data_IF_354620239709
#
_entry.id   IF_354620239709
#
_cell.length_a   1.000
_cell.length_b   1.000
_cell.length_c   1.000
_cell.angle_alpha   90.00
_cell.angle_beta   90.00
_cell.angle_gamma   90.00
#
_symmetry.space_group_name_H-M   'P 1'
#
loop_
_entity.id
_entity.type
_entity.pdbx_description
1 polymer ?
#
# COMPACT_ATOMS: atom_id res chain seq x y z
N UNK A 1 -27.74 -8.03 1.83
CA UNK A 1 -26.64 -9.29 3.09
C UNK A 1 -25.06 -8.47 2.49
N UNK A 2 -24.62 -8.27 3.30
CA UNK A 2 -22.86 -7.74 3.11
C UNK A 2 -22.39 -9.30 3.18
N UNK A 3 -20.99 -8.72 2.22
CA UNK A 3 -19.77 -9.60 2.29
C UNK A 3 -18.42 -8.87 2.60
N UNK A 4 -17.40 -9.39 3.19
CA UNK A 4 -16.06 -8.78 2.51
C UNK A 4 -14.91 -10.09 2.08
N UNK A 5 -14.63 -9.74 1.22
CA UNK A 5 -13.25 -10.32 0.41
C UNK A 5 -12.00 -9.55 0.86
N UNK A 6 -11.60 -10.37 0.93
CA UNK A 6 -9.96 -9.96 1.47
C UNK A 6 -8.80 -10.88 0.30
N UNK A 7 -8.58 -9.51 -0.19
CA UNK A 7 -7.24 -9.73 -1.30
C UNK A 7 -5.73 -9.59 -0.41
N UNK A 8 -5.36 -11.08 -0.91
CA UNK A 8 -4.00 -11.00 -1.08
C UNK A 8 -3.38 -10.85 -1.66
N UNK A 9 -2.09 -10.82 -1.87
CA UNK A 9 -0.84 -10.76 -3.24
C UNK A 9 -0.78 -12.07 -3.79
N UNK A 10 -0.74 -12.89 -2.96
CA UNK A 10 -0.06 -14.81 -3.61
C UNK A 10 1.07 -14.57 -3.64
N UNK A 11 1.76 -15.53 -3.44
CA UNK A 11 2.94 -16.13 -3.29
C UNK A 11 3.07 -17.69 -3.94
N UNK A 12 4.59 -17.89 -4.58
CA UNK A 12 4.92 -19.07 -4.60
C UNK A 12 5.03 -20.11 -3.85
N UNK A 13 5.56 -19.52 -2.67
CA UNK A 13 5.80 -20.18 -1.53
C UNK A 13 4.59 -20.52 -0.41
N UNK A 14 4.01 -21.77 -0.34
CA UNK A 14 2.66 -22.06 0.32
C UNK A 14 2.69 -21.68 1.29
N UNK A 15 3.10 -22.02 2.09
CA UNK A 15 3.48 -21.07 3.62
C UNK A 15 3.16 -19.65 3.94
N UNK A 16 3.29 -18.92 2.96
CA UNK A 16 3.17 -17.73 2.95
C UNK A 16 1.54 -17.10 2.45
N UNK A 17 1.37 -18.39 1.69
CA UNK A 17 -0.30 -18.31 1.57
C UNK A 17 -1.07 -19.33 2.44
N UNK A 18 -0.88 -19.59 3.28
CA UNK A 18 -1.82 -20.21 4.31
C UNK A 18 -1.17 -19.35 5.53
N UNK A 19 -0.44 -18.37 5.45
CA UNK A 19 0.24 -17.67 6.49
C UNK A 19 -1.36 -16.17 6.03
N UNK A 20 -1.72 -16.09 5.03
CA UNK A 20 -2.89 -14.70 4.78
C UNK A 20 -4.44 -15.78 5.17
N UNK A 21 -4.63 -16.77 4.84
CA UNK A 21 -5.42 -17.35 5.29
C UNK A 21 -5.78 -17.89 6.74
N UNK A 22 -4.60 -18.15 7.67
CA UNK A 22 -4.68 -18.24 8.83
C UNK A 22 -5.34 -17.00 9.47
N UNK A 23 -4.62 -15.45 8.75
CA UNK A 23 -4.48 -14.25 9.34
C UNK A 23 -5.95 -13.75 9.22
N UNK A 24 -6.29 -14.16 8.13
CA UNK A 24 -7.76 -13.33 7.73
C UNK A 24 -9.11 -14.45 8.38
N UNK A 25 -8.95 -15.60 8.97
CA UNK A 25 -9.61 -16.34 9.99
C UNK A 25 -9.25 -15.09 11.34
N UNK A 26 -8.36 -14.92 11.72
CA UNK A 26 -8.35 -14.63 13.02
C UNK A 26 -8.62 -12.82 13.13
N UNK A 27 -8.87 -12.12 11.83
CA UNK A 27 -9.69 -11.12 11.78
C UNK A 27 -11.23 -11.58 11.77
N UNK A 28 -11.54 -12.33 10.60
CA UNK A 28 -13.27 -12.80 10.45
C UNK A 28 -13.65 -12.80 12.10
N UNK A 29 -12.78 -13.34 13.34
CA UNK A 29 -13.91 -13.46 14.92
C UNK A 29 -14.41 -12.15 15.61
N UNK A 30 -13.65 -11.08 15.24
CA UNK A 30 -14.06 -10.02 15.49
C UNK A 30 -14.93 -8.84 14.26
N UNK A 31 -15.70 -9.32 13.66
CA UNK A 31 -16.63 -8.77 11.96
C UNK A 31 -17.62 -9.22 12.50
N UNK A 32 -18.74 -8.14 12.26
CA UNK A 32 -20.10 -8.51 11.99
C UNK A 32 -20.54 -8.53 10.76
N UNK A 33 -20.20 -9.69 10.30
CA UNK A 33 -20.43 -9.98 8.73
C UNK A 33 -20.77 -11.47 8.58
N UNK A 34 -21.92 -11.58 7.73
CA UNK A 34 -22.19 -12.70 7.19
C UNK A 34 -21.50 -14.05 6.60
N UNK A 35 -20.54 -12.72 5.77
CA UNK A 35 -19.69 -13.85 4.64
C UNK A 35 -18.50 -12.73 4.51
N UNK A 36 -17.85 -13.79 5.27
CA UNK A 36 -16.31 -13.60 4.88
C UNK A 36 -15.32 -14.36 3.64
N UNK A 37 -14.72 -14.06 2.61
CA UNK A 37 -14.12 -14.61 1.82
C UNK A 37 -12.61 -14.59 1.29
N UNK A 38 -11.89 -15.08 1.08
CA UNK A 38 -10.16 -14.54 0.56
C UNK A 38 -10.04 -14.92 -0.57
N UNK A 39 -9.26 -14.07 -1.60
CA UNK A 39 -8.79 -14.55 -2.77
C UNK A 39 -7.65 -13.61 -2.63
N UNK A 40 -6.73 -14.17 -3.78
CA UNK A 40 -5.27 -13.80 -4.52
C UNK A 40 -5.61 -13.18 -5.75
N UNK A 41 -4.80 -12.17 -6.27
CA UNK A 41 -4.02 -11.27 -7.12
C UNK A 41 -3.05 -12.64 -8.07
N UNK A 42 -2.22 -13.00 -7.83
CA UNK A 42 -1.50 -13.77 -8.71
C UNK A 42 -1.05 -14.76 -7.75
N UNK A 43 -0.71 -16.31 -8.64
CA UNK A 43 0.09 -17.42 -7.85
C UNK A 43 -0.35 -18.59 -7.46
N UNK A 44 -1.94 -17.84 -6.47
CA UNK A 44 -2.84 -18.80 -5.63
C UNK A 44 -4.12 -18.65 -5.89
N UNK A 45 -4.84 -19.41 -5.93
CA UNK A 45 -6.54 -19.93 -5.94
C UNK A 45 -7.11 -19.79 -4.56
N UNK A 46 -8.43 -18.88 -4.25
CA UNK A 46 -9.19 -18.55 -5.56
C UNK A 46 -8.70 -17.10 -5.83
N UNK A 47 -8.93 -16.92 -7.32
CA UNK A 47 -8.68 -15.63 -8.08
C UNK A 47 -9.49 -14.43 -7.49
N UNK A 48 -9.43 -13.31 -7.70
CA UNK A 48 -9.99 -12.06 -7.03
C UNK A 48 -11.86 -12.64 -8.22
N UNK A 49 -11.54 -13.01 -9.28
CA UNK A 49 -12.94 -13.45 -10.33
C UNK A 49 -14.29 -14.65 -9.55
N UNK A 50 -13.25 -15.51 -8.92
CA UNK A 50 -13.57 -17.01 -7.89
C UNK A 50 -14.27 -15.94 -6.26
N UNK A 51 -13.33 -15.23 -5.78
CA UNK A 51 -13.95 -14.56 -4.79
C UNK A 51 -15.26 -14.02 -4.78
N UNK A 52 -15.25 -13.30 -5.87
CA UNK A 52 -16.61 -12.18 -6.16
C UNK A 52 -18.01 -13.43 -6.26
N UNK A 53 -17.53 -14.25 -6.84
CA UNK A 53 -18.28 -15.24 -7.38
C UNK A 53 -18.75 -15.74 -6.21
N UNK A 54 -18.31 -16.24 -5.18
CA UNK A 54 -18.48 -17.13 -3.76
C UNK A 54 -19.09 -15.86 -2.93
N UNK A 55 -18.77 -14.50 -2.62
CA UNK A 55 -19.32 -13.81 -2.24
C UNK A 55 -21.37 -13.69 -2.63
N UNK A 56 -21.15 -13.70 -4.51
CA UNK A 56 -22.60 -13.35 -4.45
C UNK A 56 -23.58 -15.09 -4.55
N UNK A 57 -22.68 -15.96 -4.62
CA UNK A 57 -22.88 -17.21 -4.73
C UNK A 57 -23.99 -17.03 -3.15
N UNK A 58 -23.51 -16.67 -1.88
CA UNK A 58 -23.90 -16.76 -0.41
C UNK A 58 -24.96 -15.81 -0.54
N UNK A 59 -25.34 -15.06 -1.25
CA UNK A 59 -26.23 -14.42 -1.48
C UNK A 59 -26.08 -12.58 -1.24
N UNK A 60 -24.43 -12.70 -1.17
CA UNK A 60 -24.59 -11.14 -1.07
C UNK A 60 -24.75 -9.85 -2.07
N UNK A 61 -25.65 -8.67 -1.43
CA UNK A 61 -26.25 -7.81 -2.28
C UNK A 61 -25.08 -6.62 -1.96
N UNK A 62 -24.00 -7.16 -0.96
CA UNK A 62 -22.88 -5.68 -0.95
C UNK A 62 -21.70 -6.42 -1.01
N UNK A 63 -20.32 -5.77 -1.35
CA UNK A 63 -18.82 -6.46 -1.32
C UNK A 63 -18.39 -5.94 -0.95
N UNK A 64 -17.51 -5.87 0.19
CA UNK A 64 -16.47 -5.04 0.83
C UNK A 64 -15.35 -5.49 0.12
N UNK A 65 -14.47 -4.77 -0.71
CA UNK A 65 -12.84 -5.74 -1.03
C UNK A 65 -11.88 -5.03 -0.11
N UNK A 66 -11.19 -5.84 0.59
CA UNK A 66 -10.14 -5.00 1.47
C UNK A 66 -8.94 -5.81 1.33
N UNK A 67 -7.72 -4.55 0.63
CA UNK A 67 -6.56 -5.27 0.10
C UNK A 67 -5.25 -5.81 1.26
N UNK A 68 -5.05 -6.85 1.72
CA UNK A 68 -4.14 -7.38 2.42
C UNK A 68 -2.73 -6.83 1.40
N UNK A 69 -2.38 -5.23 1.46
CA UNK A 69 -1.06 -4.76 1.44
C UNK A 69 -0.68 -4.25 1.92
N UNK A 70 0.74 -3.72 1.98
CA UNK A 70 1.30 -2.63 2.73
C UNK A 70 1.04 -1.00 2.12
N UNK A 71 1.17 -1.24 1.07
CA UNK A 71 1.37 0.32 0.29
C UNK A 71 0.55 0.02 -0.95
N UNK A 72 -0.15 1.39 -1.59
CA UNK A 72 -0.73 1.39 -2.54
C UNK A 72 -0.08 1.19 -3.76
N UNK A 73 0.56 0.21 -4.46
CA UNK A 73 0.87 0.08 -5.61
C UNK A 73 0.44 -0.45 -6.90
N UNK A 74 0.88 -0.55 -8.07
CA UNK A 74 -0.08 -1.11 -9.24
C UNK A 74 -1.10 -1.85 -8.90
N UNK A 75 -1.30 -2.78 -8.09
CA UNK A 75 -2.10 -4.01 -8.28
C UNK A 75 -3.31 -2.97 -6.92
N UNK A 76 -3.17 -2.40 -6.35
CA UNK A 76 -3.72 -1.62 -5.81
C UNK A 76 -4.95 -0.56 -6.05
N UNK A 77 -3.61 0.25 -6.99
CA UNK A 77 -4.57 1.55 -7.53
C UNK A 77 -4.74 1.10 -9.01
N UNK A 78 -4.55 -0.26 -9.67
CA UNK A 78 -4.94 -0.17 -11.00
C UNK A 78 -5.65 -2.16 -11.49
N UNK A 79 -5.07 -3.03 -10.69
CA UNK A 79 -5.41 -4.45 -11.04
C UNK A 79 -7.00 -4.86 -10.06
N UNK A 80 -7.06 -4.29 -8.82
CA UNK A 80 -8.14 -4.49 -7.70
C UNK A 80 -9.48 -3.73 -9.01
N UNK A 81 -9.07 -2.25 -9.02
CA UNK A 81 -9.95 -1.46 -9.29
C UNK A 81 -10.87 -2.44 -10.57
N UNK A 82 -9.38 -2.43 -11.84
CA UNK A 82 -10.40 -3.70 -12.70
C UNK A 82 -11.44 -4.65 -13.04
N UNK A 83 -10.33 -4.89 -11.65
CA UNK A 83 -11.04 -6.67 -11.65
C UNK A 83 -13.25 -6.45 -10.43
N UNK A 84 -12.74 -5.22 -10.03
CA UNK A 84 -14.10 -4.86 -9.41
C UNK A 84 -15.18 -4.00 -10.64
N UNK A 85 -14.23 -3.35 -11.31
CA UNK A 85 -15.37 -3.27 -12.58
C UNK A 85 -15.67 -3.72 -13.64
N UNK A 86 -15.18 -5.38 -13.74
CA UNK A 86 -15.41 -6.99 -14.37
C UNK A 86 -16.93 -7.00 -13.41
N UNK A 87 -16.26 -7.24 -12.05
CA UNK A 87 -17.58 -7.70 -10.69
C UNK A 87 -19.08 -7.06 -11.43
N UNK A 88 -18.53 -5.67 -11.22
CA UNK A 88 -20.21 -4.81 -11.52
C UNK A 88 -20.77 -5.46 -12.85
N UNK A 89 -20.43 -5.49 -14.03
CA UNK A 89 -20.49 -6.16 -15.43
C UNK A 89 -20.75 -7.14 -14.94
N UNK A 90 -20.48 -8.50 -14.41
CA UNK A 90 -21.09 -9.57 -14.23
C UNK A 90 -22.31 -9.59 -13.06
N UNK A 91 -22.51 -8.51 -12.05
CA UNK A 91 -23.18 -8.88 -10.74
C UNK A 91 -23.81 -7.48 -10.91
N UNK A 92 -24.60 -6.77 -12.12
CA UNK A 92 -24.92 -5.41 -11.87
C UNK A 92 -26.41 -5.06 -10.62
N UNK A 93 -26.67 -6.44 -9.88
CA UNK A 93 -27.12 -6.20 -8.44
C UNK A 93 -26.45 -5.72 -7.51
N UNK A 94 -25.17 -6.28 -6.96
CA UNK A 94 -24.03 -5.86 -6.26
C UNK A 94 -23.46 -4.61 -6.59
N UNK A 95 -23.60 -4.44 -4.98
CA UNK A 95 -22.54 -3.16 -4.91
C UNK A 95 -21.26 -3.83 -4.47
N UNK A 96 -19.85 -3.01 -4.72
CA UNK A 96 -18.59 -3.40 -4.65
C UNK A 96 -18.07 -2.01 -4.30
N UNK A 97 -17.73 -2.30 -2.87
CA UNK A 97 -16.64 -0.88 -2.46
C UNK A 97 -15.63 -1.16 -1.89
N UNK A 98 -14.41 -0.31 -2.82
CA UNK A 98 -13.11 -0.92 -2.32
C UNK A 98 -12.19 -0.09 -1.17
N UNK A 99 -11.87 -0.70 -0.03
CA UNK A 99 -10.96 -0.13 1.40
C UNK A 99 -9.78 0.50 0.63
N UNK A 100 -9.19 1.42 1.62
CA UNK A 100 -7.60 1.72 1.70
C UNK A 100 -7.02 0.33 2.29
N UNK A 101 -5.52 0.22 1.40
CA UNK A 101 -4.47 -0.62 1.61
C UNK A 101 -4.14 -0.25 3.38
N UNK A 102 -3.12 -1.09 4.15
CA UNK A 102 -3.09 -0.90 5.28
C UNK A 102 -2.42 0.59 5.34
N UNK A 103 -1.88 1.08 4.40
CA UNK A 103 -0.99 2.59 4.29
C UNK A 103 -0.08 2.60 5.74
N UNK A 104 -0.05 3.90 5.57
CA UNK A 104 0.63 4.44 6.81
C UNK A 104 -0.23 4.87 8.29
N UNK A 105 0.31 3.93 8.54
CA UNK A 105 -1.10 3.80 9.94
C UNK A 105 -0.49 3.75 11.58
N UNK A 106 -0.93 4.15 12.69
CA UNK A 106 -0.27 4.61 14.06
C UNK A 106 0.13 2.93 14.58
N UNK A 107 -0.97 2.15 14.25
CA UNK A 107 -0.76 0.63 14.82
C UNK A 107 0.14 -0.04 14.16
N UNK A 108 0.50 0.25 12.91
CA UNK A 108 2.30 -0.25 12.16
C UNK A 108 3.36 0.68 12.16
N UNK A 109 3.39 1.38 13.58
CA UNK A 109 4.73 1.60 13.96
C UNK A 109 4.45 1.21 15.11
N UNK A 110 3.83 1.07 16.04
CA UNK A 110 4.00 0.01 17.29
C UNK A 110 4.21 -1.00 17.16
N UNK A 111 3.70 -2.01 16.15
CA UNK A 111 4.15 -3.18 15.85
C UNK A 111 5.79 -2.93 15.03
N UNK A 112 6.29 -1.89 14.61
CA UNK A 112 7.97 -1.93 14.08
C UNK A 112 8.71 -1.72 15.25
N UNK A 113 7.75 -1.14 16.51
CA UNK A 113 9.18 -0.60 18.20
C UNK A 113 8.84 -2.01 18.37
N UNK A 114 7.41 -2.75 18.74
CA UNK A 114 8.03 -4.37 19.02
C UNK A 114 8.82 -5.06 18.69
N UNK A 115 8.92 -5.21 16.87
CA UNK A 115 10.67 -6.11 16.15
C UNK A 115 11.51 -5.37 16.73
N UNK A 116 11.90 -4.18 16.97
CA UNK A 116 12.70 -3.47 17.41
C UNK A 116 13.65 -4.18 19.01
N UNK A 117 12.10 -4.31 19.96
CA UNK A 117 12.21 -4.71 20.77
C UNK A 117 12.54 -5.73 21.23
N UNK A 118 12.27 -6.60 20.57
CA UNK A 118 12.21 -8.47 20.50
C UNK A 118 13.61 -8.50 19.64
N UNK A 119 14.27 -7.64 18.75
CA UNK A 119 15.84 -7.67 18.54
C UNK A 119 16.55 -6.67 19.61
N UNK A 120 16.45 -6.46 20.60
CA UNK A 120 17.17 -5.91 21.80
C UNK A 120 17.22 -4.61 21.55
N UNK A 121 16.71 -3.75 20.79
CA UNK A 121 16.65 -2.34 21.07
C UNK A 121 15.28 -1.93 21.32
N UNK A 122 15.21 -1.68 22.77
CA UNK A 122 14.35 -1.06 23.50
C UNK A 122 13.91 0.35 22.84
N UNK A 123 14.74 1.23 21.90
CA UNK A 123 14.34 2.25 21.13
C UNK A 123 13.87 3.54 22.13
N UNK A 124 12.99 3.50 23.21
CA UNK A 124 13.29 4.72 24.11
C UNK A 124 14.26 5.32 25.03
N UNK A 125 15.38 4.13 25.42
CA UNK A 125 16.42 4.44 25.72
C UNK A 125 17.92 4.78 24.80
N UNK A 126 18.36 5.45 25.18
CA UNK A 126 19.78 6.80 24.12
C UNK A 126 20.31 4.89 23.88
N UNK A 127 20.29 5.40 22.17
CA UNK A 127 21.22 4.03 21.67
C UNK A 127 22.43 5.02 20.64
N UNK A 128 23.83 5.36 21.55
CA UNK A 128 24.11 6.42 20.33
C UNK A 128 25.08 5.85 19.42
N UNK A 129 25.47 4.31 19.40
CA UNK A 129 26.49 3.56 18.61
C UNK A 129 25.28 2.81 17.37
N UNK A 130 24.19 2.90 17.50
CA UNK A 130 22.78 2.40 16.96
C UNK A 130 22.15 2.81 15.66
N UNK A 131 22.49 2.13 14.47
CA UNK A 131 21.85 2.76 13.49
C UNK A 131 20.37 1.80 13.00
N UNK A 132 19.46 1.84 12.61
CA UNK A 132 18.36 1.50 12.03
C UNK A 132 18.06 1.38 10.83
N UNK A 133 18.03 0.43 10.02
CA UNK A 133 17.95 0.39 8.56
C UNK A 133 16.54 -0.54 8.45
N UNK A 134 15.15 0.32 8.10
CA UNK A 134 13.98 0.08 7.58
C UNK A 134 14.40 -0.68 5.75
N UNK A 135 14.00 -1.52 5.75
CA UNK A 135 14.30 -2.60 4.30
C UNK A 135 12.61 -2.92 4.20
N UNK A 136 12.25 -2.19 2.42
CA UNK A 136 11.38 -2.61 1.78
C UNK A 136 11.41 -3.35 0.75
N UNK A 137 10.08 -4.11 -0.56
CA UNK A 137 10.34 -4.72 -1.30
C UNK A 137 11.26 -3.27 -2.59
N UNK A 138 10.47 -2.07 -2.13
CA UNK A 138 10.64 -1.36 -3.30
C UNK A 138 9.19 -1.53 -4.61
N UNK A 139 9.33 -0.78 -4.88
CA UNK A 139 7.93 -0.51 -6.22
C UNK A 139 8.67 0.23 -7.04
N UNK A 140 7.93 -0.09 -8.29
CA UNK A 140 7.90 1.26 -10.02
C UNK A 140 6.81 2.01 -9.32
N UNK A 141 6.33 2.14 -8.26
CA UNK A 141 5.11 3.21 -8.01
C UNK A 141 5.87 3.99 -6.88
N UNK A 142 6.14 5.46 -7.34
CA UNK A 142 7.13 6.47 -6.52
C UNK A 142 6.13 6.72 -5.34
N UNK A 143 4.81 6.70 -5.11
CA UNK A 143 4.30 6.89 -3.61
C UNK A 143 4.05 5.80 -2.96
N UNK A 144 4.35 4.60 -3.29
CA UNK A 144 4.41 3.03 -2.45
C UNK A 144 5.66 3.55 -2.62
N UNK A 145 6.77 3.85 -2.58
CA UNK A 145 8.45 4.10 -2.20
C UNK A 145 8.40 5.13 -1.04
N UNK A 146 7.58 6.52 -1.43
CA UNK A 146 7.95 7.48 -0.54
C UNK A 146 6.80 7.27 1.22
N UNK A 147 5.78 6.67 0.44
CA UNK A 147 5.27 5.86 2.17
C UNK A 147 6.30 4.95 2.94
N UNK A 148 7.23 4.36 2.51
CA UNK A 148 7.96 3.70 3.32
C UNK A 148 9.36 4.78 3.90
N UNK A 149 9.17 5.82 3.64
CA UNK A 149 10.36 6.54 3.79
C UNK A 149 9.35 7.44 4.91
N UNK A 150 8.28 7.74 4.41
CA UNK A 150 7.37 8.42 5.75
C UNK A 150 7.28 7.48 6.56
N UNK A 151 6.84 6.05 6.90
CA UNK A 151 7.07 5.08 7.82
C UNK A 151 8.28 5.51 8.46
N UNK A 152 9.35 5.06 8.13
CA UNK A 152 10.80 5.63 8.71
C UNK A 152 11.12 6.88 9.62
N UNK A 153 10.68 7.89 8.55
CA UNK A 153 10.51 8.96 9.52
C UNK A 153 9.65 9.04 10.94
N UNK A 154 8.84 8.71 10.54
CA UNK A 154 7.57 8.65 11.68
C UNK A 154 7.72 7.71 12.64
N UNK A 155 8.21 6.99 12.65
CA UNK A 155 9.18 5.78 13.45
C UNK A 155 10.25 6.26 13.97
N UNK A 156 11.57 7.44 13.47
CA UNK A 156 12.18 7.90 13.69
C UNK A 156 11.80 8.93 14.86
N UNK A 157 10.51 9.78 14.69
CA UNK A 157 10.27 10.56 15.59
C UNK A 157 9.67 9.79 17.39
N UNK A 158 10.05 8.53 17.12
CA UNK A 158 9.48 7.51 18.04
C UNK A 158 10.77 6.76 18.88
N UNK A 159 11.87 7.08 18.37
CA UNK A 159 12.85 6.69 18.55
C UNK A 159 14.11 7.09 19.10
N UNK A 160 14.37 6.95 20.17
CA UNK A 160 16.36 7.73 20.68
C UNK A 160 17.56 6.68 20.32
N UNK A 161 17.00 6.77 18.68
CA UNK A 161 18.24 6.53 18.34
C UNK A 161 18.94 7.38 17.35
N UNK A 162 20.17 7.14 17.24
CA UNK A 162 21.16 8.00 16.92
C UNK A 162 21.04 7.94 14.87
N UNK A 163 20.34 7.25 14.32
CA UNK A 163 20.20 7.46 12.92
C UNK A 163 19.24 6.48 12.40
N UNK A 164 17.94 6.88 11.51
CA UNK A 164 17.14 5.75 11.10
C UNK A 164 17.54 5.65 8.79
N UNK A 165 17.73 5.26 8.46
CA UNK A 165 17.96 5.17 6.99
C UNK A 165 16.68 4.13 6.46
N UNK A 166 17.16 4.25 4.99
CA UNK A 166 15.78 3.75 4.75
C UNK A 166 16.11 2.92 3.50
N UNK A 167 16.01 1.45 2.60
CA UNK A 167 16.26 1.08 1.79
C UNK A 167 15.26 0.00 0.82
N UNK A 168 15.94 -0.88 0.30
CA UNK A 168 14.97 -1.12 -0.81
C UNK A 168 15.85 -3.02 -1.04
N UNK A 169 15.40 -3.85 -0.98
CA UNK A 169 15.95 -5.40 -1.42
C UNK A 169 16.15 -5.67 -2.84
N UNK A 170 14.83 -5.16 -3.65
CA UNK A 170 14.78 -4.89 -4.39
C UNK A 170 14.15 -4.15 -6.20
N UNK A 171 13.71 -3.40 -5.99
CA UNK A 171 12.87 -2.70 -7.10
C UNK A 171 12.98 -1.37 -7.75
N UNK A 172 13.74 -0.85 -6.52
CA UNK A 172 14.16 0.73 -6.51
C UNK A 172 15.56 1.08 -5.51
N UNK A 173 16.28 2.25 -5.85
CA UNK A 173 17.21 2.92 -4.96
C UNK A 173 16.64 3.36 -3.47
N UNK A 174 17.27 3.29 -3.09
CA UNK A 174 18.50 2.96 -2.65
C UNK A 174 18.74 1.59 -2.13
N UNK A 175 19.39 1.00 -2.51
CA UNK A 175 19.78 -0.94 -2.34
C UNK A 175 19.87 -0.79 -0.81
N UNK A 176 19.56 -2.16 -0.37
CA UNK A 176 20.18 -2.93 1.45
C UNK A 176 21.51 -2.59 1.84
N UNK A 177 22.19 -3.04 0.41
CA UNK A 177 23.68 -2.80 0.65
C UNK A 177 24.60 -1.49 0.88
N UNK A 178 23.54 -0.29 -0.57
CA UNK A 178 24.10 1.30 -0.05
C UNK A 178 23.32 1.64 1.46
N UNK A 179 22.32 1.29 1.98
CA UNK A 179 22.04 2.01 3.10
C UNK A 179 23.10 0.98 4.36
N UNK A 180 23.31 -0.11 4.26
CA UNK A 180 24.47 -0.36 5.23
C UNK A 180 25.74 0.43 5.39
N UNK A 181 26.27 1.05 4.02
CA UNK A 181 27.24 1.70 4.04
C UNK A 181 27.10 3.11 4.20
N UNK A 182 25.74 3.58 4.30
CA UNK A 182 25.41 4.84 5.11
C UNK A 182 25.70 4.63 6.75
N UNK A 183 25.09 3.81 7.13
CA UNK A 183 25.02 3.11 8.81
C UNK A 183 26.25 3.15 9.20
N UNK A 184 27.00 2.55 8.16
CA UNK A 184 28.50 2.43 8.82
C UNK A 184 29.35 3.59 8.69
N UNK A 185 29.68 4.38 7.53
CA UNK A 185 29.78 5.67 7.45
C UNK A 185 29.96 6.80 7.96
N UNK A 186 28.29 6.74 9.02
CA UNK A 186 27.81 7.60 9.67
C UNK A 186 28.13 7.33 10.91
N UNK A 187 28.70 6.31 11.21
CA UNK A 187 29.86 6.07 12.70
C UNK A 187 28.88 4.73 13.28
N UNK A 188 27.64 3.88 12.49
CA UNK A 188 27.20 3.37 13.93
C UNK A 188 28.19 1.93 14.05
N UNK A 189 28.29 1.12 15.32
CA UNK A 189 28.66 0.17 15.74
C UNK A 189 28.08 -1.14 15.25
N UNK A 190 26.34 -0.53 15.81
CA UNK A 190 24.99 -1.75 15.54
C UNK A 190 24.36 -1.58 14.95
N UNK A 191 24.11 -2.22 13.83
CA UNK A 191 22.91 -1.88 12.90
C UNK A 191 22.11 -3.15 12.62
N UNK A 192 20.73 -2.16 12.97
CA UNK A 192 19.62 -2.91 12.79
C UNK A 192 18.82 -3.15 11.51
N UNK A 193 18.70 -4.93 10.60
CA UNK A 193 18.27 -4.30 9.51
C UNK A 193 16.44 -5.20 10.03
N UNK A 194 15.39 -4.23 10.05
CA UNK A 194 14.37 -3.80 10.04
C UNK A 194 13.21 -4.40 9.08
N UNK A 195 12.39 -6.22 8.76
CA UNK A 195 12.15 -5.83 7.71
C UNK A 195 10.68 -5.67 7.77
N UNK A 196 10.37 -4.62 6.40
CA UNK A 196 8.95 -4.39 6.25
C UNK A 196 7.75 -5.07 5.06
N UNK A 197 8.27 -6.50 5.92
CA UNK A 197 7.46 -7.13 4.77
C UNK A 197 6.56 -8.22 5.85
N UNK A 198 4.90 -8.41 4.81
CA UNK A 198 3.93 -8.97 5.81
C UNK A 198 3.89 -10.91 6.38
N UNK A 199 5.03 -11.79 5.19
CA UNK A 199 4.69 -12.61 5.42
C UNK A 199 6.03 -13.57 4.86
N UNK A 200 6.51 -14.50 5.13
CA UNK A 200 7.81 -14.94 4.87
C UNK A 200 8.27 -15.57 3.27
N UNK A 201 9.33 -16.28 3.09
CA UNK A 201 10.04 -16.39 2.27
C UNK A 201 11.38 -16.09 1.54
N UNK A 202 11.18 -16.03 0.22
CA UNK A 202 12.26 -15.63 -0.76
C UNK A 202 13.10 -14.56 -0.36
N UNK A 203 12.41 -13.21 0.42
CA UNK A 203 12.14 -12.10 0.32
C UNK A 203 13.26 -11.53 1.94
N UNK A 204 13.10 -12.81 2.88
CA UNK A 204 13.23 -13.09 3.80
C UNK A 204 14.72 -13.91 3.87
N UNK A 205 14.52 -15.16 3.97
CA UNK A 205 15.71 -15.97 2.86
C UNK A 205 17.00 -15.16 2.49
N UNK A 206 16.53 -14.18 1.49
CA UNK A 206 17.59 -13.63 1.19
C UNK A 206 18.39 -12.61 1.72
N UNK A 207 17.41 -12.04 3.15
CA UNK A 207 18.08 -10.64 3.82
C UNK A 207 18.64 -11.80 5.08
N UNK A 208 18.61 -12.63 5.07
CA UNK A 208 19.59 -13.63 6.25
C UNK A 208 20.66 -13.61 5.21
N UNK A 209 20.98 -13.95 4.46
CA UNK A 209 22.35 -14.33 3.30
C UNK A 209 22.85 -12.78 3.06
N UNK A 210 22.35 -12.00 2.84
CA UNK A 210 22.60 -10.40 2.99
C UNK A 210 23.31 -10.05 4.87
N UNK A 211 22.78 -10.26 5.61
CA UNK A 211 23.21 -9.85 6.77
C UNK A 211 24.21 -10.71 6.80
N UNK A 212 24.37 -12.01 6.89
CA UNK A 212 25.92 -12.47 6.95
C UNK A 212 26.91 -11.80 6.47
N UNK A 213 26.64 -11.70 4.97
CA UNK A 213 27.65 -10.86 3.71
C UNK A 213 28.04 -9.80 4.59
N UNK A 214 27.12 -8.70 5.42
CA UNK A 214 27.46 -7.92 5.95
C UNK A 214 28.42 -7.58 7.26
N UNK A 215 27.83 -8.97 8.03
CA UNK A 215 29.04 -9.40 9.06
C UNK A 215 30.45 -9.85 8.27
N UNK A 216 30.98 -10.37 7.50
CA UNK A 216 31.90 -10.83 6.91
C UNK A 216 32.64 -9.74 6.46
N UNK A 217 32.12 -8.65 5.56
CA UNK A 217 32.55 -7.38 5.18
C UNK A 217 32.55 -6.19 6.25
N UNK A 218 32.18 -6.40 7.20
CA UNK A 218 31.97 -5.07 8.21
C UNK A 218 32.34 -6.29 9.77
N UNK A 219 33.57 -6.95 9.66
CA UNK A 219 34.37 -7.83 11.00
C UNK A 219 33.49 -6.62 12.57
N UNK A 220 34.70 -5.54 12.14
CA UNK A 220 34.31 -4.58 13.64
C UNK A 220 32.88 -3.93 13.83
N UNK A 221 31.49 -4.23 13.23
CA UNK A 221 30.65 -4.20 13.69
C UNK A 221 29.28 -4.73 14.12
N UNK A 222 28.23 -4.74 14.71
CA UNK A 222 27.35 -6.05 15.25
C UNK A 222 25.85 -5.55 14.44
N UNK A 223 25.21 -6.81 13.42
CA UNK A 223 24.41 -6.69 12.58
C UNK A 223 23.39 -7.42 13.22
N UNK A 224 22.36 -7.15 13.43
CA UNK A 224 21.07 -7.73 13.94
C UNK A 224 19.90 -7.73 12.57
N UNK A 225 19.11 -8.56 12.04
CA UNK A 225 17.87 -9.12 11.43
C UNK A 225 17.07 -9.06 12.54
N UNK A 226 16.27 -8.24 12.47
CA UNK A 226 15.25 -8.16 13.37
C UNK A 226 13.95 -8.81 13.14
N UNK A 227 13.06 -9.36 13.84
CA UNK A 227 11.88 -10.08 13.03
C UNK A 227 11.06 -9.16 12.04
N UNK A 228 10.16 -9.76 11.28
CA UNK A 228 9.83 -8.96 10.10
C UNK A 228 8.62 -8.60 10.59
N UNK A 229 7.60 -7.16 10.32
CA UNK A 229 6.77 -6.76 10.31
C UNK A 229 5.35 -8.07 10.66
N UNK A 230 5.30 -8.52 9.68
CA UNK A 230 4.41 -9.72 9.54
C UNK A 230 3.11 -9.84 9.85
N UNK A 231 2.02 -10.83 10.25
CA UNK A 231 0.95 -10.57 10.99
C UNK A 231 0.73 -10.49 12.18
N UNK A 232 1.44 -9.23 12.59
CA UNK A 232 1.66 -9.30 14.15
C UNK A 232 0.17 -9.05 14.74
N UNK A 233 -0.48 -9.64 15.98
CA UNK A 233 -1.57 -9.50 16.76
C UNK A 233 -2.61 -8.10 16.34
N UNK A 234 -1.50 -6.94 16.06
CA UNK A 234 -2.02 -5.23 16.33
C UNK A 234 -2.62 -5.09 14.93
N UNK A 235 -2.25 -5.92 13.52
CA UNK A 235 -2.42 -5.53 12.19
C UNK A 235 -3.69 -6.02 12.25
N UNK A 236 -4.71 -6.94 13.11
CA UNK A 236 -6.00 -7.15 12.82
C UNK A 236 -7.03 -6.08 13.32
N UNK A 237 -6.45 -5.12 13.88
CA UNK A 237 -7.09 -3.98 14.03
C UNK A 237 -7.20 -3.14 12.73
N UNK A 238 -6.41 -2.73 12.20
CA UNK A 238 -5.54 -2.20 10.95
C UNK A 238 -6.97 -2.76 9.65
N UNK A 239 -6.70 -3.82 9.92
CA UNK A 239 -7.97 -4.46 8.76
C UNK A 239 -9.16 -4.71 8.95
N UNK A 240 -9.83 -4.77 10.45
CA UNK A 240 -10.78 -4.17 11.24
C UNK A 240 -11.66 -3.05 10.88
N UNK A 241 -10.57 -2.01 10.87
CA UNK A 241 -11.47 -0.59 10.36
C UNK A 241 -10.81 -0.75 8.66
N UNK A 242 -9.69 -1.17 8.03
CA UNK A 242 -10.38 -1.25 6.51
C UNK A 242 -11.24 -2.23 5.98
N UNK A 243 -12.10 -3.58 6.60
CA UNK A 243 -13.42 -3.63 6.69
C UNK A 243 -14.35 -2.91 7.02
N UNK A 244 -14.16 -2.63 7.96
CA UNK A 244 -15.48 -1.40 8.67
C UNK A 244 -15.68 -0.20 7.44
N UNK A 245 -14.27 0.44 7.26
CA UNK A 245 -14.68 1.61 5.75
C UNK A 245 -15.36 0.46 4.04
N UNK A 246 -14.70 -0.33 4.15
CA UNK A 246 -15.61 -0.90 3.24
C UNK A 246 -16.90 -1.41 3.07
N UNK A 247 -17.51 -1.69 4.46
CA UNK A 247 -18.95 -1.55 4.90
C UNK A 247 -19.63 -0.29 5.27
N UNK A 248 -19.00 0.90 5.35
CA UNK A 248 -19.82 1.59 6.01
C UNK A 248 -19.60 2.57 4.39
N UNK A 249 -19.40 2.33 3.19
CA UNK A 249 -18.84 3.29 2.04
C UNK A 249 -17.99 4.46 2.59
N UNK A 250 -16.79 4.35 3.57
CA UNK A 250 -16.49 5.49 3.85
C UNK A 250 -14.74 5.50 3.23
N UNK A 251 -14.82 6.16 1.76
CA UNK A 251 -13.43 6.21 1.40
C UNK A 251 -12.70 7.13 2.19
N UNK A 252 -12.08 7.38 3.28
CA UNK A 252 -11.18 8.16 3.66
C UNK A 252 -10.23 8.69 3.06
N UNK A 253 -9.74 9.99 3.09
CA UNK A 253 -8.07 10.28 2.63
C UNK A 253 -6.65 9.31 3.15
N UNK A 254 -5.67 9.05 2.75
CA UNK A 254 -4.85 8.40 3.16
C UNK A 254 -3.82 8.92 4.18
N UNK A 255 -4.43 9.70 5.43
CA UNK A 255 -4.11 10.93 6.03
C UNK A 255 -4.64 10.09 7.53
N UNK A 256 -4.19 9.00 7.98
CA UNK A 256 -4.68 8.51 9.28
C UNK A 256 -3.64 9.08 10.38
N UNK A 257 -2.12 9.34 9.80
CA UNK A 257 -1.36 9.85 10.89
C UNK A 257 -1.85 11.66 11.01
N UNK A 258 -2.57 12.05 10.38
CA UNK A 258 -2.74 13.59 10.20
C UNK A 258 -3.39 13.69 11.54
N UNK A 259 -2.35 14.40 12.63
CA UNK A 259 -2.67 14.90 14.40
C UNK A 259 -3.81 15.58 13.63
N UNK A 260 -4.01 16.38 13.34
CA UNK A 260 -5.52 16.80 13.77
C UNK A 260 -7.54 15.93 13.18
N UNK A 261 -6.54 14.96 12.44
CA UNK A 261 -7.59 13.91 12.66
C UNK A 261 -7.67 12.84 13.73
N UNK A 262 -6.24 12.62 14.32
CA UNK A 262 -6.25 11.83 15.35
C UNK A 262 -7.01 12.57 16.62
N UNK A 263 -6.57 14.17 16.63
CA UNK A 263 -7.27 14.60 17.79
C UNK A 263 -8.84 15.02 17.65
N UNK A 264 -8.96 14.83 16.42
CA UNK A 264 -10.52 15.32 16.37
C UNK A 264 -11.55 14.10 16.75
N UNK A 265 -10.77 12.46 16.37
CA UNK A 265 -10.91 11.58 16.73
C UNK A 265 -11.26 11.20 18.20
N UNK A 266 -10.55 11.79 18.95
CA UNK A 266 -10.44 11.64 20.59
C UNK A 266 -11.37 12.78 21.36
N UNK A 267 -11.87 13.97 20.40
CA UNK A 267 -12.85 14.64 20.96
C UNK A 267 -14.28 14.74 20.21
N UNK A 268 -14.30 13.54 19.49
CA UNK A 268 -15.48 12.93 19.43
C UNK A 268 -16.49 12.20 20.21
N UNK A 269 -15.82 12.29 21.57
CA UNK A 269 -16.75 11.24 22.53
C UNK A 269 -17.83 12.64 23.25
N UNK A 270 -18.10 13.83 22.81
CA UNK A 270 -18.81 14.40 23.25
C UNK A 270 -20.18 14.77 22.11
N UNK A 271 -21.07 14.04 22.74
CA UNK A 271 -22.55 13.87 22.36
C UNK A 271 -22.59 15.91 21.83
N UNK A 272 -22.54 16.51 20.37
CA UNK A 272 -23.00 17.85 20.25
C UNK A 272 -24.35 17.93 19.33
N UNK A 273 -25.14 17.40 20.47
CA UNK A 273 -27.02 17.54 19.99
C UNK A 273 -27.47 18.63 19.73
N UNK A 274 -26.71 19.04 18.68
CA UNK A 274 -27.17 20.75 18.33
C UNK A 274 -28.22 20.58 17.20
N UNK A 275 -29.69 20.42 18.18
CA UNK A 275 -30.73 21.05 17.52
C UNK A 275 -31.16 22.08 17.95
N UNK A 276 -31.09 22.61 16.61
CA UNK A 276 -30.82 24.07 15.87
C UNK A 276 -32.31 24.47 15.75
N UNK A 277 -33.49 23.97 16.09
CA UNK A 277 -35.00 23.70 15.23
C UNK A 277 -35.65 25.58 15.25
N UNK A 278 -34.74 26.11 14.49
CA UNK A 278 -35.15 27.39 14.45
C UNK A 278 -36.81 27.52 13.19
N UNK A 279 -37.45 27.31 13.55
CA UNK A 279 -38.50 27.63 13.33
C UNK A 279 -38.67 29.30 13.29
N UNK A 280 -38.46 29.81 11.88
CA UNK A 280 -39.42 31.21 11.41
C UNK A 280 -39.66 30.72 10.26
N UNK A 281 -41.00 30.83 10.95
CA UNK A 281 -42.52 30.67 9.69
C UNK A 281 -43.16 31.96 9.68
N UNK A 282 -42.97 32.70 8.32
CA UNK A 282 -43.70 34.38 8.56
C UNK A 282 -43.62 34.43 7.08
N UNK A 283 -45.23 33.54 6.60
CA UNK A 283 -46.07 34.23 5.70
C UNK A 283 -46.17 35.86 5.79
N UNK A 284 -45.79 36.86 4.77
CA UNK A 284 -46.66 37.93 4.75
C UNK A 284 -45.88 38.42 2.86
N UNK A 285 -46.84 38.07 2.11
CA UNK A 285 -46.97 38.81 1.01
C UNK A 285 -47.16 40.39 1.21
N UNK A 286 -46.80 40.73 0.22
CA UNK A 286 -47.08 42.10 0.26
C UNK A 286 -45.99 42.52 -1.49
N UNK A 287 -46.36 42.66 -2.12
CA UNK A 287 -46.05 43.26 -4.02
C UNK A 287 -45.86 45.10 -2.78
N UNK A 288 -44.88 45.69 -4.01
CA UNK A 288 -45.04 47.16 -4.15
C UNK A 288 -43.55 47.43 -5.10
N UNK A 289 -43.90 48.27 -6.44
CA UNK A 289 -42.67 48.55 -7.12
C UNK A 289 -42.57 50.30 -6.45
N UNK A 290 -41.49 50.69 -6.28
CA UNK A 290 -40.88 51.77 -6.77
C UNK A 290 -39.66 51.97 -7.52
N UNK A 291 -39.13 52.48 -8.42
CA UNK A 291 -37.93 53.06 -8.75
C UNK A 291 -37.52 54.12 -7.65
N UNK A 292 -36.37 54.44 -7.46
CA UNK A 292 -35.29 55.66 -8.01
C UNK A 292 -34.23 55.45 -8.31
N UNK A 293 -33.43 56.22 -9.11
CA UNK A 293 -32.40 56.27 -9.09
C UNK A 293 -31.23 57.12 -8.29
N UNK A 294 -30.69 57.16 -7.42
CA UNK A 294 -29.29 58.44 -6.85
C UNK A 294 -28.35 57.27 -6.54
N UNK A 295 -26.92 57.98 -7.75
CA UNK A 295 -25.70 57.83 -7.12
C UNK A 295 -25.34 59.05 -5.81
N UNK A 296 -24.67 58.61 -5.11
CA UNK A 296 -23.90 59.08 -4.55
C UNK A 296 -22.04 58.33 -4.45
N UNK A 297 -20.91 58.95 -4.59
CA UNK A 297 -19.77 58.98 -3.91
C UNK A 297 -19.19 59.41 -2.74
N UNK A 298 -19.07 58.82 -1.99
CA UNK A 298 -18.01 59.45 -0.82
C UNK A 298 -16.46 58.81 -0.66
N UNK A 299 -15.65 58.78 -0.88
CA UNK A 299 -14.31 58.42 -0.04
C UNK A 299 -13.45 58.93 1.06
N UNK A 300 -13.06 58.53 1.95
CA UNK A 300 -12.63 58.33 2.97
C UNK A 300 -11.19 57.81 2.97
N UNK A 301 -10.24 58.11 3.00
CA UNK A 301 -9.01 57.99 3.44
C UNK A 301 -9.05 58.38 4.99
N UNK A 302 -8.32 57.40 6.51
CA UNK A 302 -8.14 57.44 7.75
C UNK A 302 -6.51 56.88 7.43
N UNK A 303 -5.45 57.31 7.12
CA UNK A 303 -4.12 57.24 7.36
C UNK A 303 -3.83 57.49 8.71
N UNK A 304 -3.34 56.54 9.81
CA UNK A 304 -2.84 56.31 11.08
C UNK A 304 -1.46 55.61 11.11
N UNK A 305 -0.46 56.78 11.14
CA UNK A 305 1.08 56.67 11.54
C UNK A 305 0.93 56.20 12.59
N UNK A 306 1.56 55.10 13.59
CA UNK A 306 2.04 54.99 14.71
C UNK A 306 4.28 54.61 14.10
N UNK A 307 4.63 55.32 15.02
CA UNK A 307 5.99 55.22 14.81
C UNK A 307 6.89 54.61 16.13
N UNK A 308 6.92 53.75 16.67
CA UNK A 308 8.10 53.41 17.60
C UNK A 308 9.33 52.58 17.14
N UNK A 309 10.74 53.18 16.73
CA UNK A 309 11.80 52.63 16.33
C UNK A 309 12.53 52.09 17.83
N UNK A 310 12.93 50.77 17.65
CA UNK A 310 14.47 50.17 18.45
C UNK A 310 15.59 50.21 17.41
N UNK A 311 16.86 50.39 17.62
CA UNK A 311 17.70 50.18 16.91
C UNK A 311 18.54 49.03 16.86
N UNK A 312 18.66 48.22 15.62
CA UNK A 312 19.30 46.71 15.74
C UNK A 312 20.38 46.41 14.49
N UNK A 313 21.36 47.41 14.13
CA UNK A 313 21.99 47.22 13.13
C UNK A 313 22.92 45.92 13.00
N UNK A 314 22.99 45.27 12.01
CA UNK A 314 24.19 44.39 11.99
C UNK A 314 24.26 44.29 10.57
N UNK A 315 25.51 44.43 10.24
CA UNK A 315 26.45 44.87 8.83
C UNK A 315 26.47 43.34 7.91
N UNK A 316 25.97 43.27 6.99
CA UNK A 316 26.27 41.80 6.34
C UNK A 316 27.01 42.36 4.98
N UNK A 317 28.07 42.44 4.82
CA UNK A 317 28.49 42.86 3.20
C UNK A 317 28.34 41.27 2.45
N UNK A 318 28.36 41.66 1.24
CA UNK A 318 28.57 40.44 0.31
C UNK A 318 28.85 41.05 -0.84
N UNK A 319 30.37 40.23 -0.99
CA UNK A 319 31.58 40.68 -2.07
C UNK A 319 29.93 39.93 -3.58
N UNK A 320 30.25 40.43 -4.37
CA UNK A 320 29.50 39.78 -5.35
C UNK A 320 30.70 40.45 -6.85
N UNK A 321 31.33 39.43 -6.80
CA UNK A 321 32.86 38.71 -7.62
C UNK A 321 32.08 38.28 -8.97
N UNK A 322 32.14 39.13 -9.70
CA UNK A 322 31.89 39.14 -11.21
C UNK A 322 33.44 39.01 -12.02
N UNK A 323 33.60 37.68 -12.79
CA UNK A 323 34.66 38.00 -13.67
C UNK A 323 34.25 37.44 -15.06
N UNK A 324 33.97 38.79 -15.78
CA UNK A 324 34.54 38.32 -17.43
C UNK A 324 35.49 38.87 -18.00
N UNK A 325 35.77 38.10 -18.86
CA UNK A 325 37.18 37.93 -19.84
C UNK A 325 37.39 37.52 -20.82
N UNK A 326 36.51 37.52 -21.87
CA UNK A 326 36.34 36.39 -23.34
C UNK A 326 37.84 36.83 -23.60
N UNK A 327 38.58 35.89 -24.13
CA UNK A 327 39.91 36.16 -25.51
C UNK A 327 39.66 34.70 -26.07
N UNK A 328 39.39 34.81 -27.33
CA UNK A 328 39.68 33.80 -28.67
C UNK A 328 40.86 33.82 -29.02
N UNK A 329 40.98 32.62 -29.11
CA UNK A 329 41.88 32.93 -30.51
C UNK A 329 41.45 31.23 -31.26
N UNK A 330 41.26 30.63 -32.57
CA UNK A 330 41.06 29.42 -33.30
C UNK A 330 42.24 29.25 -33.61
N UNK A 331 42.80 27.44 -33.92
CA UNK A 331 43.55 27.20 -34.72
C UNK A 331 42.62 26.01 -35.43
N UNK A 332 42.87 25.47 -36.20
CA UNK A 332 42.26 24.32 -36.97
C UNK A 332 43.27 23.27 -37.92
N UNK A 333 42.91 22.01 -37.84
CA UNK A 333 42.42 20.91 -38.91
C UNK A 333 42.08 19.83 -38.53
N UNK A 334 41.35 18.87 -39.30
CA UNK A 334 40.35 18.09 -38.79
C UNK A 334 40.64 17.03 -39.42
N UNK A 335 40.42 15.62 -38.34
CA UNK A 335 40.35 14.48 -39.37
C UNK A 335 38.94 13.43 -38.64
N UNK A 336 37.84 13.58 -38.74
CA UNK A 336 37.19 11.90 -39.38
C UNK A 336 35.96 12.34 -39.26
N UNK A 337 35.11 11.94 -39.99
CA UNK A 337 33.92 11.49 -40.56
C UNK A 337 33.09 10.07 -39.78
N UNK A 338 31.99 9.97 -39.37
CA UNK A 338 31.54 8.77 -38.73
C UNK A 338 30.35 9.17 -39.13
N UNK A 339 29.39 9.24 -39.94
CA UNK A 339 27.43 8.87 -40.22
C UNK A 339 27.47 7.68 -39.67
N UNK A 340 26.05 8.01 -38.56
CA UNK A 340 25.29 6.83 -38.46
C UNK A 340 23.86 7.11 -38.73
N UNK A 341 23.14 6.59 -39.93
CA UNK A 341 21.92 7.03 -40.29
C UNK A 341 20.69 6.30 -39.40
N UNK A 342 19.88 7.06 -39.04
CA UNK A 342 18.75 5.86 -38.48
C UNK A 342 18.23 5.25 -40.15
N UNK A 343 18.03 3.84 -39.91
CA UNK A 343 16.88 3.07 -40.66
C UNK A 343 15.77 2.33 -39.93
N UNK A 344 14.58 2.57 -39.94
CA UNK A 344 13.27 2.16 -39.48
C UNK A 344 13.36 0.87 -40.42
N UNK A 345 12.85 -0.01 -39.74
CA UNK A 345 12.70 -1.46 -40.16
C UNK A 345 11.31 -1.50 -39.52
N UNK A 346 10.38 -1.27 -40.31
CA UNK A 346 8.52 -1.74 -40.11
C UNK A 346 8.15 -3.13 -40.86
N UNK A 347 8.25 -4.11 -40.01
CA UNK A 347 7.84 -5.33 -40.59
C UNK A 347 6.23 -5.63 -40.08
N UNK A 348 4.86 -5.23 -40.91
CA UNK A 348 3.69 -5.08 -40.76
C UNK A 348 3.72 -6.66 -41.86
N UNK A 349 2.97 -7.45 -41.63
CA UNK A 349 2.77 -9.05 -42.00
C UNK A 349 1.30 -9.44 -41.82
N UNK A 350 0.50 -8.59 -42.34
CA UNK A 350 -0.89 -8.82 -42.12
C UNK A 350 -1.55 -9.98 -43.02
N UNK A 351 -1.32 -10.97 -42.77
CA UNK A 351 -2.31 -12.62 -43.90
C UNK A 351 -3.74 -12.47 -43.15
N UNK A 352 -4.48 -12.34 -43.99
CA UNK A 352 -5.98 -12.44 -43.84
C UNK A 352 -6.96 -13.55 -45.07
N UNK A 353 -6.75 -14.74 -44.33
CA UNK A 353 -7.75 -15.32 -45.64
C UNK A 353 -8.64 -16.23 -44.90
N UNK A 354 -9.60 -16.49 -45.41
CA UNK A 354 -11.00 -16.65 -45.23
C UNK A 354 -11.90 -17.76 -46.06
N UNK A 355 -12.31 -18.90 -45.00
CA UNK A 355 -13.54 -19.76 -45.16
C UNK A 355 -13.57 -20.76 -46.34
N UNK A 356 -13.26 -22.20 -45.76
CA UNK A 356 -14.51 -23.14 -45.94
C UNK A 356 -14.38 -24.27 -45.11
N UNK A 357 -15.95 -23.90 -44.99
CA UNK A 357 -16.47 -26.02 -44.47
C UNK A 357 -16.48 -26.87 -45.76
N UNK A 358 -16.58 -28.07 -45.79
CA UNK A 358 -17.87 -28.97 -44.67
C UNK A 358 -17.02 -29.61 -44.06
N UNK A 359 -18.47 -30.89 -43.63
CA UNK A 359 -19.94 -30.99 -44.22
C UNK A 359 -20.37 -32.72 -43.91
N UNK A 360 -20.72 -32.82 -42.87
CA UNK A 360 -21.57 -34.54 -42.69
C UNK A 360 -20.62 -36.00 -43.39
N UNK A 361 -21.31 -37.13 -42.01
CA UNK A 361 -21.39 -37.97 -42.37
C UNK A 361 -20.59 -39.00 -41.20
N UNK A 362 -21.45 -39.68 -40.22
CA UNK A 362 -22.80 -40.54 -40.23
C UNK A 362 -22.49 -42.11 -40.62
N UNK A 363 -22.19 -42.15 -38.85
CA UNK A 363 -22.96 -43.82 -38.91
C UNK A 363 -22.13 -45.19 -38.56
N UNK A 364 -22.36 -46.23 -37.64
CA UNK A 364 -22.08 -47.44 -37.37
C UNK A 364 -20.66 -48.37 -37.21
N UNK A 365 -21.06 -49.25 -35.95
CA UNK A 365 -21.65 -50.12 -35.37
C UNK A 365 -20.99 -50.98 -34.65
N UNK A 366 -21.55 -51.35 -33.37
CA UNK A 366 -21.29 -52.82 -32.54
C UNK A 366 -19.94 -52.01 -31.51
N UNK A 367 -19.87 -52.50 -30.46
CA UNK A 367 -20.50 -53.80 -29.16
C UNK A 367 -19.67 -55.00 -29.17
N UNK A 368 -19.11 -55.04 -28.07
CA UNK A 368 -19.72 -56.00 -26.84
C UNK A 368 -18.93 -55.95 -25.68
N UNK A 369 -19.70 -56.29 -24.44
CA UNK A 369 -19.37 -56.74 -23.07
C UNK A 369 -19.25 -58.51 -23.10
N UNK A 370 -18.49 -58.44 -21.99
CA UNK A 370 -19.64 -59.37 -21.15
C UNK A 370 -19.59 -59.14 -19.74
N UNK A 371 -20.78 -59.49 -19.17
CA UNK A 371 -21.15 -59.57 -17.19
C UNK A 371 -20.94 -61.50 -17.23
N UNK A 372 -20.96 -61.91 -16.30
CA UNK A 372 -21.02 -61.69 -15.15
C UNK A 372 -20.71 -62.86 -13.86
N UNK A 373 -20.53 -62.75 -12.61
CA UNK A 373 -21.82 -63.08 -11.65
C UNK A 373 -20.91 -63.16 -9.86
N UNK A 374 -21.96 -63.12 -9.37
CA UNK A 374 -21.47 -63.30 -7.38
C UNK A 374 -22.99 -64.62 -7.45
N UNK A 375 -23.06 -65.35 -6.31
CA UNK A 375 -23.49 -64.48 -5.51
C UNK A 375 -22.41 -64.98 -3.89
N UNK A 376 -23.11 -64.57 -2.56
CA UNK A 376 -22.55 -64.96 -1.17
C UNK A 376 -23.61 -65.81 -0.30
N UNK A 377 -23.81 -66.48 1.20
CA UNK A 377 -22.73 -65.67 2.08
C UNK A 377 -22.50 -66.84 3.13
N UNK A 378 -21.78 -66.64 3.96
CA UNK A 378 -21.53 -67.14 5.58
C UNK A 378 -20.15 -66.29 5.86
N UNK A 379 -19.96 -66.39 7.83
CA UNK A 379 -20.84 -66.42 8.68
C UNK A 379 -20.19 -66.71 9.87
N UNK A 380 -19.85 -65.57 10.66
CA UNK A 380 -19.44 -65.93 12.23
C UNK A 380 -18.14 -66.94 12.97
N UNK A 381 -17.10 -65.72 13.17
CA UNK A 381 -17.20 -66.56 15.36
C UNK A 381 -15.82 -65.81 15.50
N UNK A 382 -16.14 -65.55 17.08
CA UNK A 382 -15.08 -65.12 17.68
C UNK A 382 -14.34 -65.45 17.82
N UNK A 383 -13.11 -64.80 18.45
CA UNK A 383 -12.10 -64.34 19.47
C UNK A 383 -11.76 -65.29 21.10
N UNK A 384 -10.91 -65.43 21.59
CA UNK A 384 -9.80 -64.13 21.62
C UNK A 384 -7.97 -64.78 21.78
N UNK A 385 -7.26 -63.95 22.21
CA UNK A 385 -6.53 -64.49 22.67
C UNK A 385 -5.80 -62.53 23.29
#
# INVERSE_FOLDING_TARGET
MDALLFVGHGSRDPEGNEEVRAFVRSVENGLDVPIVETCFLEFESPSMREGFAACVARGATRVGVVPITLFAAGHAKLHIPAAIDEAKRQFPGVEFIYSRPIGVHELALDILQTRLAEAGVDGLIESPDTALLLIGRGSSDADANSDLFKISRLLWERLNVQWVETAFIGVTAPRADEGVDRCVRLGAKRIVLLPYFLFTGVLIKRLEQLTASFAETYPDREFVLAEYFGFHPMLREIMRERAQEALQGQVRMNCDMCQFRLEAMKHHHHDHDHDHSHHHGHDHHHEHDHHHEHEHRHEHEHGHRHAHGDEHAHNHEHEHIHAHGDEHEHDHEPKHQQEHSHVHAHADDHDHEHKRHPGHEQQDQHREQPQEAAPSPASTKEVPA
#
